data_IF_054017232120
#
_entry.id   IF_054017232120
#
_cell.length_a   1.000
_cell.length_b   1.000
_cell.length_c   1.000
_cell.angle_alpha   90.00
_cell.angle_beta   90.00
_cell.angle_gamma   90.00
#
_symmetry.space_group_name_H-M   'P 1'
#
loop_
_entity.id
_entity.type
_entity.pdbx_description
1 polymer ?
#
# COMPACT_ATOMS: atom_id res chain seq x y z
N UNK A 1 13.93 2.22 -7.72
CA UNK A 1 13.48 3.41 -7.48
C UNK A 1 13.66 4.38 -8.78
N UNK A 2 12.87 5.08 -8.44
CA UNK A 2 12.60 6.44 -9.86
C UNK A 2 12.62 7.32 -9.17
N UNK A 3 14.41 8.07 -9.44
CA UNK A 3 14.49 9.19 -8.74
C UNK A 3 13.73 10.44 -9.92
N UNK A 4 13.64 11.55 -9.63
CA UNK A 4 12.65 12.37 -10.07
C UNK A 4 13.39 13.09 -11.64
N UNK A 5 14.34 11.97 -11.81
CA UNK A 5 14.76 12.13 -13.46
C UNK A 5 14.83 11.27 -14.30
N UNK A 6 13.65 10.04 -13.50
CA UNK A 6 13.67 8.32 -14.35
C UNK A 6 12.29 9.08 -15.49
N UNK A 7 12.51 8.92 -16.31
CA UNK A 7 11.78 9.14 -17.80
C UNK A 7 10.76 7.67 -17.22
N UNK A 8 9.48 8.05 -17.22
CA UNK A 8 8.90 6.38 -17.01
C UNK A 8 8.75 5.92 -18.73
N UNK A 9 9.11 4.65 -18.67
CA UNK A 9 8.79 4.01 -19.91
C UNK A 9 7.44 3.46 -20.24
N UNK A 10 6.54 3.67 -21.13
CA UNK A 10 5.49 2.94 -21.37
C UNK A 10 5.62 1.84 -21.25
N UNK A 11 6.11 1.16 -21.58
CA UNK A 11 6.37 -0.54 -21.51
C UNK A 11 7.32 -1.08 -20.48
N UNK A 12 7.16 -0.35 -19.28
CA UNK A 12 7.97 -0.81 -17.61
C UNK A 12 6.48 -1.13 -17.18
N UNK A 13 6.78 -1.96 -15.96
CA UNK A 13 5.81 -2.02 -14.97
C UNK A 13 6.53 -1.39 -13.80
N UNK A 14 5.78 -0.44 -12.80
CA UNK A 14 6.45 -0.23 -12.01
C UNK A 14 5.38 -0.58 -10.38
N UNK A 15 6.08 -0.90 -9.27
CA UNK A 15 5.86 -1.09 -8.22
C UNK A 15 5.33 0.25 -6.99
N UNK A 16 4.25 0.76 -7.00
CA UNK A 16 4.10 1.64 -6.49
C UNK A 16 4.34 1.91 -4.74
N UNK A 17 4.35 0.84 -4.25
CA UNK A 17 4.61 1.16 -3.03
C UNK A 17 6.13 0.72 -2.81
N UNK A 18 7.18 0.89 -3.50
CA UNK A 18 8.41 0.80 -3.58
C UNK A 18 9.07 1.30 -2.46
N UNK A 19 8.88 2.10 -2.56
CA UNK A 19 9.89 3.36 -1.69
C UNK A 19 9.66 3.50 -0.42
N UNK A 20 8.42 3.05 -0.36
CA UNK A 20 7.45 3.27 0.89
C UNK A 20 7.83 1.79 2.16
N UNK A 21 7.82 0.97 1.06
CA UNK A 21 8.06 -0.74 1.60
C UNK A 21 9.79 -0.66 2.55
N UNK A 22 10.60 0.43 2.16
CA UNK A 22 12.00 0.48 2.70
C UNK A 22 11.72 0.62 4.65
N UNK A 23 10.69 1.58 4.07
CA UNK A 23 10.68 2.28 6.12
C UNK A 23 10.15 0.83 6.73
N UNK A 24 11.02 0.46 7.77
CA UNK A 24 10.57 -0.57 8.45
C UNK A 24 9.40 -0.53 9.60
N UNK A 25 8.48 0.50 9.28
CA UNK A 25 6.79 0.80 10.41
C UNK A 25 6.22 0.68 9.02
N UNK A 26 6.62 0.77 7.60
CA UNK A 26 5.37 0.51 6.80
C UNK A 26 5.07 -1.34 6.00
N UNK A 27 3.88 -0.92 6.13
CA UNK A 27 3.74 -2.46 5.35
C UNK A 27 2.27 -2.90 5.50
N UNK A 28 1.59 -3.94 4.99
CA UNK A 28 0.05 -4.57 4.89
C UNK A 28 -0.10 -5.21 5.86
N UNK A 29 1.30 -6.33 6.29
CA UNK A 29 1.21 -7.04 7.22
C UNK A 29 2.10 -6.60 8.35
N UNK A 30 1.40 -7.48 9.96
CA UNK A 30 2.85 -7.62 10.70
C UNK A 30 2.84 -8.78 11.45
N UNK A 31 4.47 -9.26 11.37
CA UNK A 31 4.81 -10.43 12.23
C UNK A 31 5.96 -10.17 12.76
N UNK A 32 6.18 -10.89 14.22
CA UNK A 32 6.72 -10.65 15.10
C UNK A 32 7.88 -9.34 15.16
N UNK A 33 6.98 -8.27 15.55
CA UNK A 33 6.78 -6.91 15.48
C UNK A 33 7.00 -6.80 14.11
N UNK A 34 7.74 -7.01 13.83
CA UNK A 34 8.05 -6.03 12.00
C UNK A 34 7.24 -6.19 11.00
N UNK A 35 6.62 -4.32 10.66
CA UNK A 35 5.99 -4.74 9.32
C UNK A 35 7.04 -5.20 7.89
N UNK A 36 5.36 -5.34 7.32
CA UNK A 36 6.27 -5.87 5.83
C UNK A 36 5.07 -5.51 4.60
N UNK A 37 5.67 -5.86 3.35
CA UNK A 37 4.46 -5.27 2.62
C UNK A 37 4.41 -6.68 1.37
N UNK A 38 3.85 -7.44 1.74
CA UNK A 38 3.15 -8.57 0.58
C UNK A 38 2.33 -8.43 -0.15
N UNK A 39 1.44 -7.23 -0.36
CA UNK A 39 0.52 -6.78 -0.99
C UNK A 39 0.82 -6.01 -1.99
N UNK A 40 0.86 -5.78 -3.03
CA UNK A 40 1.25 -5.14 -4.33
C UNK A 40 1.12 -4.06 -5.13
N UNK A 41 0.78 -3.24 -5.63
CA UNK A 41 0.23 -2.62 -6.36
C UNK A 41 1.69 -2.01 -7.67
N UNK A 42 1.14 -2.51 -8.71
CA UNK A 42 2.10 -2.44 -9.85
C UNK A 42 0.98 -2.28 -10.74
N UNK A 43 1.76 -1.05 -11.77
CA UNK A 43 1.03 -0.32 -12.51
C UNK A 43 2.23 -0.29 -14.24
N UNK A 44 1.45 -0.03 -15.41
CA UNK A 44 2.42 0.35 -16.57
C UNK A 44 2.73 1.90 -16.10
N UNK A 45 4.20 2.04 -17.02
CA UNK A 45 4.17 3.82 -17.18
C UNK A 45 3.53 4.43 -17.64
N UNK A 46 2.60 3.96 -18.85
CA UNK A 46 1.31 5.20 -19.43
C UNK A 46 0.51 5.40 -17.88
N UNK A 47 0.45 4.54 -17.11
CA UNK A 47 -0.78 5.13 -15.56
C UNK A 47 0.42 6.56 -15.10
N UNK A 48 1.25 6.46 -15.36
CA UNK A 48 2.31 7.35 -14.95
C UNK A 48 2.85 8.43 -15.54
N UNK A 49 1.75 8.63 -16.31
CA UNK A 49 2.44 10.39 -16.98
C UNK A 49 1.22 11.10 -17.11
N UNK A 50 1.06 11.70 -16.35
CA UNK A 50 0.55 12.68 -15.65
C UNK A 50 -0.33 13.82 -16.92
N UNK A 51 0.05 14.21 -18.15
CA UNK A 51 -0.30 14.27 -19.24
C UNK A 51 -1.60 13.02 -19.94
N UNK A 52 -1.58 12.29 -19.32
CA UNK A 52 -2.52 11.12 -19.75
C UNK A 52 -3.90 11.52 -19.70
N UNK A 53 -4.85 10.49 -20.19
CA UNK A 53 -6.04 11.23 -19.90
C UNK A 53 -6.87 10.06 -18.39
N UNK A 54 -5.38 9.11 -17.75
CA UNK A 54 -6.04 8.28 -16.55
C UNK A 54 -4.44 8.30 -16.07
N UNK A 55 -4.47 8.70 -14.86
CA UNK A 55 -2.80 8.70 -13.99
C UNK A 55 -3.05 8.13 -12.88
N UNK A 56 -2.26 8.22 -12.24
CA UNK A 56 -1.53 8.30 -11.01
C UNK A 56 -0.38 8.68 -10.41
N UNK A 57 0.02 8.48 -9.44
CA UNK A 57 1.51 9.06 -8.74
C UNK A 57 1.60 7.98 -7.35
N UNK A 58 3.36 7.94 -7.62
CA UNK A 58 3.53 7.12 -6.11
C UNK A 58 3.22 7.76 -5.01
N UNK A 59 2.97 8.66 -4.76
CA UNK A 59 2.51 9.35 -3.50
C UNK A 59 0.87 8.85 -3.25
N UNK A 60 0.05 8.57 -4.08
CA UNK A 60 -1.14 8.54 -3.73
C UNK A 60 -1.81 7.18 -4.06
N UNK A 61 -0.51 5.76 -3.78
CA UNK A 61 -1.04 4.60 -3.37
C UNK A 61 -0.21 4.01 -2.03
N UNK A 62 -1.23 3.57 -1.04
CA UNK A 62 -1.32 3.70 0.25
C UNK A 62 -0.94 2.31 0.62
N UNK A 63 -1.46 1.62 1.90
CA UNK A 63 -1.45 0.94 2.96
C UNK A 63 -2.97 1.69 3.66
N UNK A 64 -4.04 1.22 3.92
CA UNK A 64 -4.81 1.95 4.66
C UNK A 64 -5.37 1.30 5.89
N UNK A 65 -4.97 2.10 6.35
CA UNK A 65 -4.59 2.15 7.94
C UNK A 65 -5.95 2.61 8.83
N UNK A 66 -6.79 2.01 8.46
CA UNK A 66 -8.63 2.23 8.91
C UNK A 66 -8.32 2.17 10.62
N UNK A 67 -8.70 2.72 11.81
CA UNK A 67 -9.04 2.54 13.15
C UNK A 67 -9.18 0.82 13.37
N UNK A 68 -10.45 0.69 12.76
CA UNK A 68 -11.39 -0.82 12.70
C UNK A 68 -10.45 -1.84 12.49
N UNK A 69 -9.76 -1.38 11.54
CA UNK A 69 -8.55 -2.60 10.80
C UNK A 69 -7.50 -3.05 11.65
N UNK A 70 -7.32 -1.97 13.11
CA UNK A 70 -6.01 -1.98 13.95
C UNK A 70 -5.90 -2.48 15.02
N UNK A 71 -5.22 -3.21 15.84
CA UNK A 71 -5.46 -3.33 17.02
C UNK A 71 -4.60 -3.36 17.73
N UNK A 72 -4.13 -2.69 19.17
CA UNK A 72 -2.90 -3.21 19.95
C UNK A 72 -2.05 -4.11 20.00
N UNK A 73 -0.55 -4.27 19.86
CA UNK A 73 0.17 -5.25 19.71
C UNK A 73 0.82 -5.40 21.45
N UNK A 74 -0.18 -5.88 21.83
CA UNK A 74 0.54 -6.29 23.44
C UNK A 74 1.92 -6.82 24.03
N UNK A 75 2.09 -7.34 22.45
CA UNK A 75 3.49 -8.50 22.62
C UNK A 75 4.41 -7.85 22.25
N UNK A 76 4.58 -6.73 20.92
CA UNK A 76 5.69 -6.12 20.46
C UNK A 76 5.50 -4.45 20.28
N UNK A 77 4.51 -4.02 21.18
CA UNK A 77 3.71 -2.85 21.03
C UNK A 77 3.26 -2.04 19.87
N UNK A 78 3.09 -0.88 19.60
CA UNK A 78 2.48 -0.38 18.66
C UNK A 78 1.20 -0.89 18.28
N UNK A 79 1.01 -1.32 17.02
CA UNK A 79 -0.16 -1.31 16.23
C UNK A 79 -0.07 -2.58 15.76
N UNK A 80 -0.91 -3.56 15.07
CA UNK A 80 -0.95 -4.73 14.52
C UNK A 80 -2.60 -4.79 13.38
N UNK A 81 -2.54 -5.24 12.32
CA UNK A 81 -3.85 -5.77 11.95
C UNK A 81 -4.81 -6.83 12.96
N UNK A 82 -6.17 -5.71 12.84
CA UNK A 82 -7.37 -7.01 13.72
C UNK A 82 -7.43 -7.93 13.48
N UNK A 83 -6.62 -9.24 13.36
CA UNK A 83 -6.74 -10.63 12.47
C UNK A 83 -7.97 -11.38 13.47
N UNK A 84 -9.01 -12.00 12.13
CA UNK A 84 -9.36 -12.64 12.38
C UNK A 84 -9.24 -13.97 13.28
N UNK A 85 -7.86 -14.81 12.98
CA UNK A 85 -7.23 -15.47 14.46
C UNK A 85 -6.07 -15.25 14.35
N UNK A 86 -5.75 -15.54 16.00
CA UNK A 86 -4.28 -15.99 16.21
C UNK A 86 -4.21 -17.02 16.95
N UNK A 87 -3.44 -17.49 16.01
CA UNK A 87 -2.87 -19.33 16.06
C UNK A 87 -4.44 -19.98 15.89
N UNK A 88 -5.19 -20.74 17.20
CA UNK A 88 -6.43 -21.32 16.73
C UNK A 88 -7.66 -20.93 17.41
N UNK A 89 -7.25 -19.17 18.20
CA UNK A 89 -7.92 -18.67 18.50
C UNK A 89 -8.99 -17.44 17.39
N UNK A 90 -10.18 -17.54 17.72
CA UNK A 90 -10.24 -16.74 17.25
C UNK A 90 -10.76 -15.28 17.47
N UNK A 91 -10.37 -14.30 17.33
CA UNK A 91 -10.89 -12.61 17.86
C UNK A 91 -11.59 -11.58 17.27
N UNK A 92 -12.74 -12.29 16.36
CA UNK A 92 -13.44 -11.64 15.54
C UNK A 92 -12.58 -10.10 14.82
N UNK A 93 -12.11 -10.24 14.45
CA UNK A 93 -11.15 -8.97 13.73
C UNK A 93 -11.45 -9.55 12.19
N UNK A 94 -10.91 -8.86 11.18
CA UNK A 94 -11.10 -8.69 9.85
C UNK A 94 -10.29 -8.83 9.03
N UNK A 95 -9.11 -9.14 9.33
CA UNK A 95 -8.11 -9.91 8.08
C UNK A 95 -6.83 -9.65 8.99
N UNK A 96 -5.56 -10.55 8.14
CA UNK A 96 -4.14 -10.37 9.13
C UNK A 96 -3.40 -9.51 8.41
N UNK A 97 -4.52 -9.10 7.07
CA UNK A 97 -3.22 -7.78 6.20
C UNK A 97 -4.24 -6.69 6.01
N UNK A 98 -3.53 -5.93 5.73
CA UNK A 98 -4.58 -4.14 5.39
C UNK A 98 -4.56 -4.14 3.62
N UNK A 99 -5.41 -3.45 3.64
CA UNK A 99 -5.79 -3.28 2.26
C UNK A 99 -4.72 -2.29 1.85
N UNK A 100 -4.46 -2.69 0.21
CA UNK A 100 -3.34 -1.73 -0.38
C UNK A 100 -4.26 -0.81 -1.53
N UNK A 101 -4.02 0.58 -1.95
CA UNK A 101 -5.04 1.24 -2.46
C UNK A 101 -4.24 2.47 -3.49
N UNK A 102 -4.99 2.82 -4.42
CA UNK A 102 -4.15 3.96 -4.95
C UNK A 102 -5.36 4.34 -5.69
N UNK A 103 -5.27 6.04 -5.69
CA UNK A 103 -6.20 6.85 -5.84
C UNK A 103 -5.73 7.34 -7.79
N UNK A 104 -6.44 6.77 -8.97
CA UNK A 104 -6.61 7.70 -10.07
C UNK A 104 -6.90 8.89 -10.37
N UNK A 105 -6.66 9.65 -11.01
CA UNK A 105 -7.06 11.42 -11.67
C UNK A 105 -7.24 10.89 -12.97
N UNK A 106 -8.41 11.64 -13.63
CA UNK A 106 -8.92 11.81 -15.04
C UNK A 106 -8.47 13.19 -15.18
N UNK A 107 -7.93 13.50 -16.30
CA UNK A 107 -7.87 14.68 -16.93
C UNK A 107 -8.75 15.20 -17.83
N UNK A 108 -9.85 14.79 -18.20
CA UNK A 108 -11.44 14.76 -18.36
C UNK A 108 -11.75 16.01 -17.65
N UNK A 109 -12.00 17.21 -18.57
CA UNK A 109 -12.75 18.47 -18.49
C UNK A 109 -13.94 17.83 -17.96
N UNK A 110 -15.01 18.01 -17.06
CA UNK A 110 -16.22 17.60 -17.06
C UNK A 110 -17.05 18.87 -18.20
N UNK A 111 -17.76 18.16 -18.75
CA UNK A 111 -18.42 18.75 -19.67
C UNK A 111 -19.51 19.78 -19.22
#
# INVERSE_FOLDING_TARGET
>A
ALSPEVSTHHDRLYHLLARKAKDRNFGSYKYQGEWGLLDHLIVSGTLLDISGTLFTEEKKANVARLPFLLTKDEKYGGMQPFRTYVGMKYQEGYSDHLPVYVDFETNQSEY
#
